data_IF_346908468262
#
_entry.id   IF_346908468262
#
_cell.length_a   1.000
_cell.length_b   1.000
_cell.length_c   1.000
_cell.angle_alpha   90.00
_cell.angle_beta   90.00
_cell.angle_gamma   90.00
#
_symmetry.space_group_name_H-M   'P 1'
#
loop_
_entity.id
_entity.type
_entity.pdbx_description
1 polymer ?
#
# COMPACT_ATOMS: atom_id res chain seq x y z
N UNK A 1 12.78 1.12 -9.74
CA UNK A 1 12.25 0.00 -9.48
C UNK A 1 10.48 -0.07 -9.60
N UNK A 2 9.88 -1.01 -9.58
CA UNK A 2 8.44 -1.31 -9.85
C UNK A 2 7.88 -1.16 -8.53
N UNK A 3 6.62 -0.21 -8.55
CA UNK A 3 6.12 -0.35 -7.20
C UNK A 3 4.51 -1.08 -7.48
N UNK A 4 4.05 -1.53 -6.93
CA UNK A 4 2.54 -2.00 -6.81
C UNK A 4 1.85 -1.78 -6.06
N UNK A 5 0.97 -1.10 -6.54
CA UNK A 5 -0.10 -1.10 -5.08
C UNK A 5 -1.77 -1.43 -5.36
N UNK A 6 -1.83 -2.65 -4.70
CA UNK A 6 -2.88 -3.43 -4.92
C UNK A 6 -4.19 -2.96 -3.90
N UNK A 7 -4.67 -2.86 -3.88
CA UNK A 7 -5.66 -2.09 -3.45
C UNK A 7 -7.20 -3.07 -2.83
N UNK A 8 -8.15 -2.66 -2.21
CA UNK A 8 -9.66 -3.45 -2.24
C UNK A 8 -10.18 -2.10 -2.08
N UNK A 9 -11.21 -2.33 -3.29
CA UNK A 9 -12.20 -0.96 -3.55
C UNK A 9 -11.25 0.67 -4.46
N UNK A 10 -12.32 1.32 -4.30
CA UNK A 10 -12.13 2.68 -5.33
C UNK A 10 -12.29 3.58 -4.73
N UNK A 11 -11.57 4.27 -4.87
CA UNK A 11 -11.07 5.66 -4.53
C UNK A 11 -12.63 6.79 -4.77
N UNK A 12 -13.43 7.06 -4.01
CA UNK A 12 -14.68 7.66 -4.43
C UNK A 12 -14.83 8.87 -3.28
N UNK A 13 -15.12 10.03 -3.61
CA UNK A 13 -15.72 11.09 -2.89
C UNK A 13 -14.32 12.01 -2.93
N UNK A 14 -14.23 12.48 -1.78
CA UNK A 14 -13.98 13.78 -1.03
C UNK A 14 -11.64 13.69 -1.68
N UNK A 15 -11.33 12.49 -1.17
CA UNK A 15 -10.12 12.16 -1.10
C UNK A 15 -9.36 11.72 -2.30
N UNK A 16 -10.27 11.43 -3.53
CA UNK A 16 -10.30 10.77 -4.71
C UNK A 16 -9.24 11.56 -5.72
N UNK A 17 -9.28 12.66 -5.43
CA UNK A 17 -8.39 13.85 -6.02
C UNK A 17 -6.97 13.86 -5.62
N UNK A 18 -7.19 13.99 -3.82
CA UNK A 18 -5.77 13.88 -3.29
C UNK A 18 -5.23 12.45 -3.51
N UNK A 19 -5.82 11.50 -3.69
CA UNK A 19 -5.09 10.31 -3.74
C UNK A 19 -4.77 10.30 -5.28
N UNK A 20 -5.28 10.56 -6.42
CA UNK A 20 -4.52 10.58 -7.54
C UNK A 20 -3.64 11.76 -7.26
N UNK A 21 -3.37 12.84 -7.06
CA UNK A 21 -2.57 13.57 -7.33
C UNK A 21 -1.34 13.45 -6.61
N UNK A 22 -1.43 12.84 -5.06
CA UNK A 22 -0.15 11.73 -4.89
C UNK A 22 0.31 10.76 -5.94
N UNK A 23 -0.64 9.96 -6.39
CA UNK A 23 0.25 8.67 -6.94
C UNK A 23 0.57 9.07 -8.52
N UNK A 24 0.36 10.14 -8.64
CA UNK A 24 0.86 10.61 -10.18
C UNK A 24 2.25 11.14 -10.06
N UNK A 25 2.12 12.19 -8.79
CA UNK A 25 3.58 12.33 -8.34
C UNK A 25 4.38 11.62 -7.79
N UNK A 26 4.09 10.27 -7.07
CA UNK A 26 4.96 9.35 -6.83
C UNK A 26 5.37 8.54 -8.42
N UNK A 27 4.71 8.64 -8.81
CA UNK A 27 5.15 8.18 -10.55
C UNK A 27 6.38 8.82 -10.97
N UNK A 28 6.25 9.81 -10.57
CA UNK A 28 7.84 10.54 -11.34
C UNK A 28 9.35 9.99 -10.76
N UNK A 29 8.87 8.93 -9.43
CA UNK A 29 10.45 8.31 -8.56
C UNK A 29 10.41 6.96 -8.96
N UNK A 30 9.36 6.14 -9.38
CA UNK A 30 8.77 4.74 -9.28
C UNK A 30 8.22 3.82 -10.35
N UNK A 31 8.52 3.40 -10.90
CA UNK A 31 7.10 3.09 -11.63
C UNK A 31 6.18 2.26 -11.38
N UNK A 32 5.15 3.24 -10.76
CA UNK A 32 3.89 3.18 -10.03
C UNK A 32 2.65 2.08 -10.97
N UNK A 33 2.44 1.54 -10.55
CA UNK A 33 1.04 0.71 -10.62
C UNK A 33 0.25 0.31 -9.75
N UNK A 34 -0.93 1.39 -10.23
CA UNK A 34 -2.12 1.26 -8.44
C UNK A 34 -3.34 0.28 -9.49
N UNK A 35 -3.38 -1.01 -8.59
CA UNK A 35 -4.65 -1.98 -9.17
C UNK A 35 -5.43 -2.34 -8.42
N UNK A 36 -6.75 -1.47 -8.59
CA UNK A 36 -7.69 -1.86 -7.82
C UNK A 36 -8.69 -3.18 -8.02
N UNK A 37 -8.76 -4.30 -7.04
CA UNK A 37 -9.61 -5.59 -7.04
C UNK A 37 -10.75 -5.05 -6.49
N UNK A 38 -12.16 -5.37 -6.32
CA UNK A 38 -13.59 -5.01 -6.56
C UNK A 38 -13.68 -5.74 -4.65
N UNK A 39 -13.94 -4.82 -3.91
CA UNK A 39 -14.57 -4.94 -2.38
C UNK A 39 -15.15 -6.37 -2.55
N UNK A 40 -15.04 -7.07 -1.75
CA UNK A 40 -16.02 -8.28 -1.44
C UNK A 40 -17.21 -7.63 -0.61
N UNK A 41 -18.28 -8.71 -0.84
CA UNK A 41 -19.56 -8.32 -0.24
C UNK A 41 -20.47 -7.52 -1.19
N UNK A 42 -20.76 -8.01 -2.12
CA UNK A 42 -21.90 -7.51 -3.08
C UNK A 42 -23.03 -6.84 -2.35
N UNK A 43 -23.88 -6.18 -3.03
CA UNK A 43 -25.40 -5.57 -2.27
C UNK A 43 -25.88 -6.52 -1.60
N UNK A 44 -25.97 -7.45 -1.26
CA UNK A 44 -26.42 -8.48 0.05
C UNK A 44 -25.68 -8.59 0.89
N UNK A 45 -27.04 -8.06 2.26
CA UNK A 45 -26.35 -8.13 3.41
C UNK A 45 -26.36 -9.31 3.69
N UNK A 46 -24.99 -9.65 4.43
CA UNK A 46 -24.83 -10.36 5.46
C UNK A 46 -23.25 -11.52 5.06
N UNK A 47 -22.84 -10.98 4.22
CA UNK A 47 -21.46 -12.13 4.30
C UNK A 47 -21.02 -11.71 5.54
N UNK A 48 -20.42 -12.51 6.00
CA UNK A 48 -19.36 -12.58 7.66
C UNK A 48 -18.03 -11.93 7.10
N UNK A 49 -17.34 -11.03 7.84
CA UNK A 49 -16.19 -10.69 7.67
C UNK A 49 -15.07 -11.16 7.28
N UNK A 50 -14.87 -12.40 7.88
CA UNK A 50 -14.23 -13.48 7.21
C UNK A 50 -14.26 -14.21 6.07
N UNK A 51 -15.43 -13.94 5.21
CA UNK A 51 -15.68 -14.53 4.21
C UNK A 51 -15.30 -13.53 3.19
N UNK A 52 -15.53 -12.15 3.59
CA UNK A 52 -15.11 -10.67 2.93
C UNK A 52 -13.94 -11.13 2.72
N UNK A 53 -13.18 -11.18 3.84
CA UNK A 53 -11.73 -10.64 3.34
C UNK A 53 -11.24 -11.79 3.08
N UNK A 54 -11.49 -12.83 2.48
CA UNK A 54 -11.47 -14.35 2.04
C UNK A 54 -11.37 -13.73 0.35
N UNK A 55 -12.45 -13.87 -0.36
CA UNK A 55 -12.68 -13.27 -1.68
C UNK A 55 -11.98 -12.10 -1.92
N UNK A 56 -12.08 -10.94 -1.34
CA UNK A 56 -10.68 -9.94 -1.36
C UNK A 56 -9.16 -10.73 -1.23
N UNK A 57 -8.84 -11.27 -0.31
CA UNK A 57 -7.34 -11.87 -0.54
C UNK A 57 -7.31 -12.82 -1.78
N UNK A 58 -8.34 -13.79 -2.38
CA UNK A 58 -7.99 -14.43 -3.52
C UNK A 58 -7.88 -13.14 -4.85
N UNK A 59 -8.77 -12.01 -4.53
CA UNK A 59 -8.65 -11.46 -5.82
C UNK A 59 -7.24 -10.46 -5.87
N UNK A 60 -6.77 -9.99 -4.58
CA UNK A 60 -5.20 -9.51 -4.20
C UNK A 60 -4.38 -10.42 -5.03
N UNK A 61 -4.41 -11.82 -4.49
CA UNK A 61 -3.19 -12.74 -4.63
C UNK A 61 -3.00 -12.81 -6.36
N UNK A 62 -4.03 -12.93 -7.29
CA UNK A 62 -4.12 -13.21 -8.50
C UNK A 62 -3.41 -12.51 -9.08
N UNK A 63 -3.00 -11.07 -8.55
CA UNK A 63 -2.59 -9.39 -9.34
C UNK A 63 -1.19 -9.54 -8.44
N UNK A 64 -0.42 -10.15 -7.79
CA UNK A 64 0.91 -9.98 -6.93
C UNK A 64 1.87 -10.52 -8.19
N UNK A 65 2.90 -9.17 -8.96
CA UNK A 65 3.36 -9.57 -9.38
C UNK A 65 4.76 -10.73 -8.86
N UNK A 66 5.07 -11.84 -10.07
CA UNK A 66 6.20 -12.99 -9.89
C UNK A 66 7.24 -11.90 -9.30
N UNK A 67 7.57 -12.63 -8.23
CA UNK A 67 9.18 -12.40 -7.16
C UNK A 67 9.14 -10.57 -6.96
N UNK A 68 8.18 -10.12 -6.86
CA UNK A 68 8.26 -8.80 -6.26
C UNK A 68 7.69 -9.38 -4.50
N UNK A 69 8.74 -8.49 -3.63
CA UNK A 69 8.50 -8.50 -1.98
C UNK A 69 7.48 -8.34 -1.71
N UNK A 70 6.23 -8.66 -0.90
CA UNK A 70 4.95 -8.29 -0.52
C UNK A 70 4.84 -7.95 0.75
N UNK A 71 4.44 -6.18 1.13
CA UNK A 71 4.12 -5.89 1.97
C UNK A 71 2.74 -5.53 2.70
N UNK A 72 2.35 -5.92 3.62
CA UNK A 72 0.88 -5.83 3.78
C UNK A 72 0.59 -4.68 4.72
N UNK A 73 -0.14 -3.73 4.78
CA UNK A 73 -0.17 -2.84 5.06
C UNK A 73 -1.85 -3.20 6.42
N UNK A 74 -1.11 -3.28 7.00
CA UNK A 74 -1.82 -3.64 8.94
C UNK A 74 -1.65 -2.65 9.70
N UNK A 75 -2.78 -2.86 10.94
CA UNK A 75 -2.70 -1.93 12.12
C UNK A 75 -1.13 -2.85 13.10
N UNK A 76 -1.05 -4.31 12.86
CA UNK A 76 -0.32 -5.07 13.53
C UNK A 76 1.13 -5.11 13.43
N UNK A 77 1.59 -4.53 12.06
CA UNK A 77 3.10 -3.85 11.61
C UNK A 77 3.85 -3.50 12.36
N UNK A 78 5.01 -3.45 11.94
CA UNK A 78 6.06 -2.54 12.48
C UNK A 78 6.10 -0.94 11.88
N UNK A 79 5.95 0.70 12.68
CA UNK A 79 6.15 1.41 12.33
C UNK A 79 7.42 1.97 11.58
N UNK A 80 7.64 3.15 10.97
CA UNK A 80 8.79 3.20 10.46
C UNK A 80 8.37 4.61 9.82
N UNK A 81 9.59 5.27 10.45
CA UNK A 81 9.80 6.94 9.87
C UNK A 81 9.73 6.82 8.86
N UNK A 82 9.56 8.24 7.69
CA UNK A 82 9.92 8.04 6.52
C UNK A 82 10.99 8.70 5.59
N UNK A 83 12.16 8.71 6.56
CA UNK A 83 13.16 8.74 6.43
C UNK A 83 13.67 7.15 6.29
N UNK A 84 13.15 6.27 7.23
CA UNK A 84 13.48 4.75 7.52
C UNK A 84 12.90 4.01 6.18
N UNK A 85 11.88 4.61 5.63
CA UNK A 85 10.94 4.12 4.74
C UNK A 85 11.71 4.43 3.33
N UNK A 86 11.92 5.71 3.35
CA UNK A 86 12.54 6.13 1.99
C UNK A 86 13.84 5.24 1.69
N UNK A 87 14.88 5.27 2.42
CA UNK A 87 16.33 4.10 2.80
C UNK A 87 15.72 3.07 2.34
N UNK A 88 14.81 2.36 3.60
CA UNK A 88 14.46 0.64 3.10
C UNK A 88 13.76 0.86 1.17
N UNK A 89 13.00 1.53 0.79
CA UNK A 89 12.95 1.54 -0.47
C UNK A 89 14.36 1.85 -1.40
N UNK A 90 14.87 2.46 -0.99
CA UNK A 90 16.21 2.51 -1.55
C UNK A 90 17.19 1.48 -1.57
N UNK A 91 17.18 0.82 -0.95
CA UNK A 91 18.18 -0.08 -0.79
C UNK A 91 17.82 -1.51 -1.85
N UNK A 92 15.97 -1.44 -1.77
CA UNK A 92 15.44 -2.72 -2.59
C UNK A 92 15.21 -2.47 -3.96
N UNK A 93 15.56 -1.06 -4.29
CA UNK A 93 16.07 -0.50 -5.91
C UNK A 93 17.49 -0.88 -6.02
N UNK A 94 18.27 -0.81 -5.21
CA UNK A 94 20.09 -1.19 -5.48
C UNK A 94 20.18 -2.79 -5.63
N UNK A 95 19.60 -3.70 -4.71
CA UNK A 95 19.72 -4.75 -4.97
C UNK A 95 19.03 -5.65 -5.88
N UNK A 96 18.54 -5.02 -7.13
CA UNK A 96 18.22 -5.66 -8.44
C UNK A 96 16.54 -6.82 -8.32
N UNK A 97 16.04 -6.12 -7.33
CA UNK A 97 14.69 -7.19 -6.75
C UNK A 97 13.81 -6.42 -7.96
N UNK A 98 12.82 -7.44 -8.40
CA UNK A 98 11.62 -7.14 -9.19
C UNK A 98 10.71 -5.68 -9.15
N UNK A 99 10.73 -5.67 -7.62
CA UNK A 99 9.75 -4.76 -7.18
C UNK A 99 9.36 -4.89 -5.78
N UNK A 100 8.63 -3.97 -5.55
CA UNK A 100 7.77 -4.12 -4.07
C UNK A 100 6.65 -3.88 -4.44
N UNK A 101 5.75 -5.06 -3.73
CA UNK A 101 3.87 -5.05 -3.52
C UNK A 101 3.32 -4.78 -2.34
N UNK A 102 2.55 -3.33 -2.58
CA UNK A 102 1.84 -2.92 -1.17
C UNK A 102 0.92 -3.53 -1.43
N UNK A 103 0.33 -4.06 0.04
CA UNK A 103 -0.78 -4.33 -0.31
C UNK A 103 -2.19 -3.87 0.94
N UNK A 104 -3.44 -3.14 0.69
CA UNK A 104 -4.57 -2.57 1.13
C UNK A 104 -5.53 -3.11 0.97
N UNK A 105 -6.25 -3.28 2.48
CA UNK A 105 -7.32 -4.07 2.29
C UNK A 105 -8.15 -3.52 2.51
N UNK A 106 -9.52 -3.96 2.65
CA UNK A 106 -10.95 -2.92 2.45
C UNK A 106 -11.26 -2.76 3.85
N UNK A 107 -12.55 -2.77 4.31
CA UNK A 107 -13.47 -2.37 5.49
C UNK A 107 -12.87 -3.44 6.80
N UNK A 108 -12.71 -4.79 6.72
CA UNK A 108 -12.20 -5.73 7.27
C UNK A 108 -10.75 -6.28 7.40
N UNK A 109 -9.82 -5.49 6.43
CA UNK A 109 -8.92 -5.46 6.54
C UNK A 109 -7.97 -6.29 5.49
N UNK A 110 -7.00 -7.10 5.58
CA UNK A 110 -6.75 -8.38 4.68
C UNK A 110 -7.02 -9.30 5.12
N UNK A 111 -6.84 -10.35 4.29
CA UNK A 111 -6.90 -12.09 5.21
C UNK A 111 -5.84 -12.70 5.53
N UNK A 112 -6.48 -13.29 6.50
CA UNK A 112 -4.99 -13.75 7.25
C UNK A 112 -4.11 -14.72 6.71
N UNK A 113 -4.32 -15.41 5.53
CA UNK A 113 -3.80 -16.01 4.33
C UNK A 113 -2.45 -15.11 3.74
N UNK A 114 -2.97 -13.96 3.13
CA UNK A 114 -2.46 -12.44 3.22
C UNK A 114 -1.36 -12.42 3.73
N UNK A 115 -1.62 -12.12 5.30
CA UNK A 115 -1.06 -11.56 5.94
C UNK A 115 0.48 -12.91 6.02
N UNK A 116 -0.37 -13.86 6.53
CA UNK A 116 1.19 -14.94 6.17
C UNK A 116 1.96 -14.89 5.01
N UNK A 117 1.76 -14.75 3.96
CA UNK A 117 2.62 -14.53 2.50
C UNK A 117 3.09 -13.53 2.54
N UNK A 118 3.06 -12.82 3.39
CA UNK A 118 3.68 -10.80 3.46
C UNK A 118 4.83 -11.07 3.78
N UNK A 119 6.23 -10.62 3.51
CA UNK A 119 7.52 -11.03 3.25
C UNK A 119 7.48 -9.38 4.60
N UNK A 120 6.52 -8.86 4.80
CA UNK A 120 7.12 -7.25 5.97
C UNK A 120 5.26 -7.49 5.58
N UNK A 121 5.36 -6.69 7.25
CA UNK A 121 4.12 -6.03 8.12
C UNK A 121 4.31 -4.45 8.41
N UNK A 122 3.89 -3.53 7.63
CA UNK A 122 3.89 -2.60 7.58
C UNK A 122 2.58 -1.45 8.40
N UNK A 123 2.63 -0.94 9.40
CA UNK A 123 1.67 0.38 10.19
C UNK A 123 2.32 1.55 9.53
N UNK A 124 1.25 1.89 9.46
CA UNK A 124 1.13 3.51 9.45
C UNK A 124 1.32 4.48 11.09
N UNK A 125 0.37 3.84 11.94
CA UNK A 125 -0.49 3.72 13.14
C UNK A 125 -0.82 2.50 13.55
N UNK A 126 -0.83 2.55 15.20
CA UNK A 126 -1.60 1.59 16.30
C UNK A 126 -3.20 2.23 16.01
N UNK A 127 -3.57 3.22 15.22
CA UNK A 127 -5.08 3.91 15.34
C UNK A 127 -5.52 3.29 13.82
N UNK A 128 -6.63 2.60 13.55
CA UNK A 128 -7.19 2.29 12.78
C UNK A 128 -7.46 3.47 11.46
N UNK A 129 -7.00 2.76 10.23
CA UNK A 129 -7.35 3.93 9.51
C UNK A 129 -8.18 3.44 8.25
N UNK A 130 -9.02 4.23 8.05
CA UNK A 130 -10.30 3.52 6.68
C UNK A 130 -9.48 3.51 5.55
N UNK A 131 -9.30 2.77 4.80
CA UNK A 131 -8.87 1.94 3.51
C UNK A 131 -8.49 3.41 2.53
N UNK A 132 -8.99 4.19 2.34
CA UNK A 132 -8.89 5.38 1.52
C UNK A 132 -8.09 6.39 2.42
N UNK A 133 -8.09 6.51 3.29
CA UNK A 133 -6.75 7.36 4.11
C UNK A 133 -5.67 6.33 3.95
N UNK A 134 -5.27 4.88 4.07
CA UNK A 134 -4.47 4.24 4.33
C UNK A 134 -3.99 4.46 2.87
N UNK A 135 -4.78 4.49 1.76
CA UNK A 135 -4.39 4.33 0.59
C UNK A 135 -3.88 5.83 -0.01
N UNK A 136 -3.84 6.76 0.58
CA UNK A 136 -3.49 8.22 0.47
C UNK A 136 -1.98 8.09 0.99
N UNK A 137 -2.13 7.83 2.63
CA UNK A 137 -1.53 7.89 3.21
C UNK A 137 0.09 6.87 2.57
N UNK A 138 -0.42 6.60 1.98
CA UNK A 138 0.81 5.15 1.01
C UNK A 138 1.37 6.13 0.03
N UNK A 139 0.38 6.37 -0.78
CA UNK A 139 0.77 7.81 -2.01
C UNK A 139 1.87 8.51 -1.88
N UNK A 140 1.32 9.26 -0.43
CA UNK A 140 2.12 10.83 -0.03
C UNK A 140 3.76 9.75 0.49
N UNK A 141 3.84 8.69 1.31
CA UNK A 141 4.94 8.45 1.29
C UNK A 141 5.80 7.71 0.52
N UNK A 142 5.05 6.93 -0.24
CA UNK A 142 5.45 7.51 -1.50
C UNK A 142 6.62 8.44 -2.43
N UNK A 143 5.59 9.25 -2.71
CA UNK A 143 6.34 10.78 -3.05
C UNK A 143 7.49 10.78 -1.98
N UNK A 144 7.24 11.01 -0.70
CA UNK A 144 8.53 11.94 -0.08
C UNK A 144 9.36 10.87 0.03
N UNK A 145 9.10 9.38 0.12
CA UNK A 145 10.56 8.71 -0.19
C UNK A 145 11.23 9.08 -1.36
N UNK A 146 10.49 9.02 -2.65
CA UNK A 146 11.31 9.54 -3.78
C UNK A 146 12.08 10.87 -3.34
N UNK A 147 11.47 11.93 -2.83
CA UNK A 147 12.36 13.05 -3.01
C UNK A 147 12.93 12.99 -1.76
N UNK A 148 12.89 12.56 -0.72
CA UNK A 148 14.06 11.89 0.58
C UNK A 148 15.11 11.48 -0.84
N UNK A 149 15.12 10.25 -1.49
CA UNK A 149 15.92 9.77 -2.20
C UNK A 149 16.96 10.34 -3.05
N UNK A 150 16.39 11.51 -3.79
CA UNK A 150 16.58 12.56 -4.35
C UNK A 150 17.47 13.67 -3.84
N UNK A 151 17.29 13.82 -2.66
CA UNK A 151 17.65 15.75 -2.26
C UNK A 151 16.95 16.48 -2.20
N UNK A 152 15.86 16.50 -2.44
CA UNK A 152 14.41 17.57 -2.81
C UNK A 152 13.66 17.86 -1.57
N UNK A 153 13.26 18.97 -1.84
CA UNK A 153 13.43 19.91 -0.43
C UNK A 153 11.70 19.72 -0.05
N UNK A 154 11.18 18.83 -0.29
CA UNK A 154 9.64 18.17 0.00
C UNK A 154 9.66 17.91 1.60
N UNK A 155 10.93 17.01 1.96
CA UNK A 155 11.16 16.72 3.10
C UNK A 155 12.17 17.40 4.59
N UNK A 156 11.13 18.41 5.03
CA UNK A 156 11.58 18.98 6.11
C UNK A 156 11.96 18.83 7.34
N UNK A 157 11.34 17.88 7.66
CA UNK A 157 11.50 17.03 8.87
C UNK A 157 13.15 16.54 8.88
N UNK A 158 13.84 17.37 10.20
CA UNK A 158 15.03 16.32 10.51
C UNK A 158 14.59 14.96 10.98
N UNK A 159 15.49 14.30 10.48
CA UNK A 159 15.13 12.29 10.96
C UNK A 159 15.30 12.60 12.73
#
# INVERSE_FOLDING_TARGET
MKISVLVVGRSRGPLASAVRSFEERSARYWKLEVIEVRAGGGRGRGMEPASVRSVEGERLVRRIPAGSEVWALTRGGGGLSSGAFARLLGSRATEGRSGVTFLVGGAFGLAPALLSRADRHLAFSEMTLPHEFARLFLAEQLYRAGTILRGEPYHKGGA
#
